data_IF_967436591872
#
_entry.id   IF_967436591872
#
_cell.length_a   1.000
_cell.length_b   1.000
_cell.length_c   1.000
_cell.angle_alpha   90.00
_cell.angle_beta   90.00
_cell.angle_gamma   90.00
#
_symmetry.space_group_name_H-M   'P 1'
#
loop_
_entity.id
_entity.type
_entity.pdbx_description
1 polymer ?
#
# COMPACT_ATOMS: atom_id res chain seq x y z
N UNK A 1 -14.24 62.50 -2.50
CA UNK A 1 -15.06 61.69 -3.56
C UNK A 1 -14.56 59.84 -3.49
N UNK A 2 -13.54 59.53 -3.37
CA UNK A 2 -13.55 57.81 -3.86
C UNK A 2 -13.91 57.35 -2.31
N UNK A 3 -12.98 57.76 -1.61
CA UNK A 3 -12.96 57.46 -0.06
C UNK A 3 -14.03 57.66 0.37
N UNK A 4 -15.26 58.36 0.49
CA UNK A 4 -16.65 58.84 0.60
C UNK A 4 -17.30 57.71 0.05
N UNK A 5 -17.25 57.04 -1.31
CA UNK A 5 -17.75 56.00 -1.73
C UNK A 5 -17.32 54.76 -1.08
N UNK A 6 -16.42 54.31 -1.11
CA UNK A 6 -15.65 53.53 -0.34
C UNK A 6 -16.51 53.15 1.52
N UNK A 7 -16.74 54.54 1.72
CA UNK A 7 -16.88 54.34 3.53
C UNK A 7 -18.97 54.48 3.20
N UNK A 8 -19.70 54.43 2.31
CA UNK A 8 -21.06 54.58 2.23
C UNK A 8 -21.20 52.77 1.44
N UNK A 9 -20.41 52.35 0.85
CA UNK A 9 -20.38 51.15 -0.16
C UNK A 9 -19.86 50.00 1.14
N UNK A 10 -18.93 50.16 2.01
CA UNK A 10 -18.70 49.30 3.18
C UNK A 10 -19.72 48.94 4.60
N UNK A 11 -19.78 49.83 4.19
CA UNK A 11 -21.72 50.32 5.83
C UNK A 11 -22.85 49.14 4.82
N UNK A 12 -23.28 47.89 4.90
CA UNK A 12 -24.23 47.55 4.47
C UNK A 12 -25.60 48.42 4.84
N UNK A 13 -26.75 47.92 4.18
CA UNK A 13 -27.94 48.82 3.95
C UNK A 13 -28.58 48.61 4.97
N UNK A 14 -28.84 49.34 5.56
CA UNK A 14 -30.13 49.20 6.59
C UNK A 14 -31.28 48.66 6.36
N UNK A 15 -30.96 47.51 7.46
CA UNK A 15 -31.70 46.46 7.09
C UNK A 15 -31.64 45.21 6.46
N UNK A 16 -30.70 44.77 5.80
CA UNK A 16 -29.79 44.16 5.36
C UNK A 16 -29.61 42.98 6.30
N UNK A 17 -29.38 41.71 6.44
CA UNK A 17 -29.07 40.41 6.98
C UNK A 17 -27.91 39.87 6.20
N UNK A 18 -27.11 39.84 7.41
CA UNK A 18 -26.06 38.72 6.71
C UNK A 18 -26.09 37.58 6.18
N UNK A 19 -25.43 37.36 5.26
CA UNK A 19 -25.86 35.92 4.01
C UNK A 19 -25.66 35.04 5.16
N UNK A 20 -26.61 34.05 5.57
CA UNK A 20 -26.49 32.84 6.08
C UNK A 20 -26.39 31.67 5.11
N UNK A 21 -25.86 30.85 5.14
CA UNK A 21 -25.73 29.65 4.39
C UNK A 21 -25.98 28.64 5.64
N UNK A 22 -27.29 27.94 5.06
CA UNK A 22 -27.63 26.42 5.84
C UNK A 22 -26.33 25.58 6.36
N UNK A 23 -25.23 25.25 5.12
CA UNK A 23 -24.18 24.59 5.00
C UNK A 23 -22.90 25.08 4.93
N UNK A 24 -21.80 24.49 5.11
CA UNK A 24 -20.48 25.35 5.10
C UNK A 24 -20.67 24.91 3.15
N UNK A 25 -20.22 23.99 3.10
CA UNK A 25 -20.41 23.45 1.64
C UNK A 25 -21.58 23.60 0.74
N UNK A 26 -21.57 23.98 -0.35
CA UNK A 26 -22.56 24.47 -1.51
C UNK A 26 -23.34 22.90 -2.05
N UNK A 27 -22.63 22.04 -1.68
CA UNK A 27 -22.87 20.19 -2.74
C UNK A 27 -22.71 19.48 -1.22
N UNK A 28 -23.50 18.43 -1.36
CA UNK A 28 -23.65 17.24 -0.17
C UNK A 28 -22.62 15.97 -1.09
N UNK A 29 -22.13 15.65 0.25
CA UNK A 29 -20.61 14.92 0.38
C UNK A 29 -20.69 13.55 -0.93
N UNK A 30 -22.03 12.93 -1.18
CA UNK A 30 -21.57 12.29 -2.32
C UNK A 30 -21.47 12.80 -4.09
N UNK A 31 -22.03 14.17 -4.19
CA UNK A 31 -21.37 14.92 -5.04
C UNK A 31 -20.10 15.37 -5.08
N UNK A 32 -19.53 15.91 -4.13
CA UNK A 32 -17.99 16.02 -3.37
C UNK A 32 -17.36 15.09 -3.90
N UNK A 33 -17.61 13.59 -3.52
CA UNK A 33 -16.98 12.56 -3.64
C UNK A 33 -16.64 12.37 -4.85
N UNK A 34 -17.77 12.25 -6.04
CA UNK A 34 -17.99 12.36 -7.19
C UNK A 34 -17.02 13.61 -7.97
N UNK A 35 -17.09 14.21 -7.96
CA UNK A 35 -16.01 15.66 -8.27
C UNK A 35 -14.88 15.26 -8.16
N UNK A 36 -14.54 15.03 -6.69
CA UNK A 36 -13.40 14.67 -6.35
C UNK A 36 -12.36 13.83 -7.35
N UNK A 37 -13.51 12.55 -7.33
CA UNK A 37 -12.58 11.61 -7.96
C UNK A 37 -12.45 11.77 -9.58
N UNK A 38 -13.68 12.70 -10.26
CA UNK A 38 -13.51 12.95 -11.18
C UNK A 38 -11.98 13.79 -11.73
N UNK A 39 -12.19 14.84 -10.80
CA UNK A 39 -10.54 15.75 -10.52
C UNK A 39 -9.10 14.36 -10.35
N UNK A 40 -9.20 13.92 -9.73
CA UNK A 40 -8.53 12.56 -9.36
C UNK A 40 -8.32 11.91 -10.43
N UNK A 41 -8.81 11.17 -11.51
CA UNK A 41 -9.30 10.50 -12.58
C UNK A 41 -7.99 11.46 -13.88
N UNK A 42 -8.84 12.49 -13.76
CA UNK A 42 -8.00 14.02 -14.66
C UNK A 42 -6.84 13.96 -14.32
N UNK A 43 -6.14 13.91 -12.97
CA UNK A 43 -5.24 14.80 -12.80
C UNK A 43 -3.88 13.76 -12.91
N UNK A 44 -4.30 12.43 -12.66
CA UNK A 44 -3.52 10.85 -12.40
C UNK A 44 -3.33 10.43 -14.49
N UNK A 45 -4.22 10.49 -14.86
CA UNK A 45 -4.00 10.26 -16.40
C UNK A 45 -3.65 11.69 -16.97
N UNK A 46 -3.59 12.56 -16.82
CA UNK A 46 -3.18 13.76 -17.40
C UNK A 46 -1.71 13.91 -16.79
N UNK A 47 -1.38 13.31 -16.03
CA UNK A 47 -0.02 13.43 -15.13
C UNK A 47 0.88 11.61 -15.64
N UNK A 48 1.28 11.41 -16.77
CA UNK A 48 1.67 10.10 -17.84
C UNK A 48 2.85 9.96 -17.26
N UNK A 49 3.91 10.77 -16.86
CA UNK A 49 4.99 10.37 -16.22
C UNK A 49 4.71 9.38 -14.72
N UNK A 50 3.90 9.64 -13.80
CA UNK A 50 4.17 9.21 -12.78
C UNK A 50 3.65 7.70 -12.66
N UNK A 51 2.35 7.67 -13.93
CA UNK A 51 1.88 6.04 -14.27
C UNK A 51 2.74 5.29 -14.77
N UNK A 52 3.34 6.19 -16.06
CA UNK A 52 3.88 5.58 -17.09
C UNK A 52 5.04 5.00 -16.36
N UNK A 53 5.87 5.45 -15.74
CA UNK A 53 7.29 5.27 -14.68
C UNK A 53 6.88 3.93 -14.05
N UNK A 54 5.89 4.01 -13.15
CA UNK A 54 5.53 3.10 -12.21
C UNK A 54 5.08 2.31 -13.51
N UNK A 55 4.36 1.84 -14.15
CA UNK A 55 4.54 0.62 -15.30
C UNK A 55 5.40 0.04 -15.54
N UNK A 56 6.42 0.94 -16.11
CA UNK A 56 7.88 0.79 -17.27
C UNK A 56 8.11 0.31 -16.20
N UNK A 57 8.92 0.37 -14.95
CA UNK A 57 9.81 -0.16 -13.74
C UNK A 57 8.72 -1.42 -13.02
N UNK A 58 7.75 -1.36 -12.99
CA UNK A 58 6.76 -2.68 -12.28
C UNK A 58 7.13 -3.93 -13.84
N UNK A 59 7.28 -3.27 -15.04
CA UNK A 59 7.22 -4.55 -16.15
C UNK A 59 9.00 -5.24 -16.12
N UNK A 60 9.81 -3.79 -15.84
CA UNK A 60 11.15 -4.19 -15.48
C UNK A 60 11.68 -5.09 -14.52
N UNK A 61 10.99 -4.42 -13.50
CA UNK A 61 11.22 -5.29 -12.25
C UNK A 61 11.11 -6.69 -11.96
N UNK A 62 9.63 -6.76 -12.44
CA UNK A 62 9.07 -8.35 -13.13
C UNK A 62 9.70 -8.91 -13.71
N UNK A 63 10.71 -8.70 -14.67
CA UNK A 63 11.05 -9.54 -15.91
C UNK A 63 12.79 -9.92 -15.26
N UNK A 64 13.01 -8.63 -14.07
CA UNK A 64 14.48 -9.09 -13.55
C UNK A 64 14.70 -10.34 -12.69
N UNK A 65 13.44 -10.12 -11.60
CA UNK A 65 13.24 -11.07 -10.67
C UNK A 65 12.58 -12.41 -11.43
N UNK A 66 11.66 -12.18 -12.35
CA UNK A 66 11.52 -13.48 -13.19
C UNK A 66 12.67 -14.36 -13.73
N UNK A 67 13.52 -13.31 -14.16
CA UNK A 67 14.56 -14.29 -14.61
C UNK A 67 15.80 -14.45 -13.86
N UNK A 68 16.01 -13.42 -12.54
CA UNK A 68 16.48 -14.41 -11.31
C UNK A 68 15.73 -15.87 -10.77
N UNK A 69 14.78 -15.50 -10.93
CA UNK A 69 14.00 -16.66 -10.18
C UNK A 69 13.35 -18.22 -11.02
N UNK A 70 13.98 -17.71 -12.13
CA UNK A 70 13.13 -18.64 -13.61
C UNK A 70 13.05 -19.98 -13.09
N UNK A 71 11.85 -20.71 -13.06
CA UNK A 71 11.33 -22.28 -13.04
C UNK A 71 11.72 -22.91 -11.65
N UNK A 72 11.79 -21.93 -10.30
CA UNK A 72 11.96 -22.18 -9.04
C UNK A 72 10.62 -22.42 -8.33
N UNK A 73 9.79 -22.56 -9.55
CA UNK A 73 8.37 -22.64 -8.40
C UNK A 73 8.10 -23.99 -7.96
N UNK A 74 8.38 -25.19 -9.25
CA UNK A 74 8.29 -26.46 -8.99
C UNK A 74 9.58 -27.38 -8.05
N UNK A 75 10.51 -26.69 -7.93
CA UNK A 75 11.49 -26.81 -7.14
C UNK A 75 11.72 -27.27 -5.56
N UNK A 76 10.96 -28.26 -4.99
CA UNK A 76 10.91 -28.62 -3.54
C UNK A 76 11.83 -29.38 -3.35
N UNK A 77 12.59 -30.15 -3.58
CA UNK A 77 12.80 -31.28 -3.20
C UNK A 77 13.96 -30.88 -2.12
N UNK A 78 14.58 -29.67 -2.01
CA UNK A 78 15.65 -29.26 -1.07
C UNK A 78 15.18 -28.13 -0.23
N UNK A 79 15.44 -27.91 1.15
CA UNK A 79 15.58 -27.17 1.98
C UNK A 79 15.46 -25.74 1.21
N UNK A 80 16.82 -25.78 0.47
CA UNK A 80 17.40 -24.57 -0.37
C UNK A 80 16.57 -24.09 -1.34
N UNK A 81 16.02 -25.00 -2.01
CA UNK A 81 15.47 -24.02 -3.29
C UNK A 81 13.09 -23.35 -2.15
N UNK A 82 13.05 -24.05 -0.88
CA UNK A 82 12.11 -23.52 -0.60
C UNK A 82 12.22 -21.89 0.17
N UNK A 83 13.84 -21.98 0.77
CA UNK A 83 14.37 -20.75 1.19
C UNK A 83 15.06 -19.77 -0.41
N UNK A 84 15.18 -20.11 -1.31
CA UNK A 84 15.29 -19.71 -2.57
C UNK A 84 13.69 -18.88 -2.93
N UNK A 85 12.32 -19.79 -3.04
CA UNK A 85 11.52 -19.47 -3.55
C UNK A 85 10.86 -18.68 -2.27
N UNK A 86 11.20 -18.27 -0.73
CA UNK A 86 11.01 -17.60 -0.13
C UNK A 86 11.29 -16.07 -0.21
N UNK A 87 12.67 -16.36 -0.40
CA UNK A 87 13.57 -15.18 -0.73
C UNK A 87 13.26 -14.22 -1.99
N UNK A 88 12.49 -15.44 -3.43
CA UNK A 88 12.00 -14.92 -4.37
C UNK A 88 10.56 -13.85 -3.96
N UNK A 89 9.98 -14.09 -3.34
CA UNK A 89 8.23 -13.93 -2.77
C UNK A 89 8.70 -12.26 -2.06
N UNK A 90 9.68 -12.67 -0.81
CA UNK A 90 10.26 -11.71 -0.32
C UNK A 90 10.84 -10.26 -1.22
N UNK A 91 11.51 -10.29 -1.99
CA UNK A 91 12.65 -9.31 -2.74
C UNK A 91 10.96 -8.73 -3.78
N UNK A 92 10.41 -9.49 -4.24
CA UNK A 92 9.37 -9.10 -4.95
C UNK A 92 8.81 -8.05 -4.17
N UNK A 93 8.44 -8.31 -3.51
CA UNK A 93 7.17 -7.39 -2.16
C UNK A 93 7.52 -6.56 -2.03
N UNK A 94 8.80 -6.50 -1.15
CA UNK A 94 9.58 -5.49 -0.40
C UNK A 94 9.95 -4.36 -1.41
N UNK A 95 10.90 -5.20 -2.60
CA UNK A 95 11.53 -3.94 -3.69
C UNK A 95 10.32 -3.05 -3.93
N UNK A 96 9.30 -3.89 -4.84
CA UNK A 96 8.57 -2.75 -5.65
C UNK A 96 7.60 -1.58 -4.44
N UNK A 97 7.05 -2.68 -3.53
CA UNK A 97 6.52 -1.94 -2.46
C UNK A 97 7.05 -1.02 -1.63
N UNK A 98 8.46 -0.76 -1.91
CA UNK A 98 8.79 0.17 -1.07
C UNK A 98 9.04 1.06 -2.31
N UNK A 99 9.39 0.46 -3.36
CA UNK A 99 9.34 2.33 -4.56
C UNK A 99 7.74 2.05 -4.58
N UNK A 100 6.89 1.38 -4.49
CA UNK A 100 5.48 2.49 -4.56
C UNK A 100 5.46 3.62 -3.60
N UNK A 101 5.72 3.09 -2.16
CA UNK A 101 5.70 4.02 -1.03
C UNK A 101 6.41 5.18 -1.14
N UNK A 102 7.92 5.16 -1.79
CA UNK A 102 8.61 6.48 -2.32
C UNK A 102 7.93 7.08 -3.59
N UNK A 103 7.60 6.57 -4.28
CA UNK A 103 6.42 7.30 -5.77
C UNK A 103 5.68 8.02 -5.07
N UNK A 104 4.65 7.20 -4.49
CA UNK A 104 3.27 8.14 -3.63
C UNK A 104 3.65 9.33 -3.10
N UNK A 105 4.85 8.87 -2.44
CA UNK A 105 5.26 10.50 -1.38
C UNK A 105 5.13 11.64 -2.23
N UNK A 106 5.97 11.92 -3.16
CA UNK A 106 5.81 13.13 -3.64
C UNK A 106 4.46 13.07 -5.00
N UNK A 107 4.06 12.67 -5.09
CA UNK A 107 2.53 13.35 -5.75
C UNK A 107 1.61 13.20 -4.81
N UNK A 108 1.59 12.63 -3.79
CA UNK A 108 0.55 13.55 -2.43
C UNK A 108 1.14 14.20 -1.91
N UNK A 109 2.54 14.80 -1.80
CA UNK A 109 2.98 16.00 -1.38
C UNK A 109 2.30 17.48 -2.45
N UNK A 110 2.45 17.20 -3.23
CA UNK A 110 2.29 18.48 -4.72
C UNK A 110 0.97 18.19 -4.34
N UNK A 111 0.06 17.01 -4.83
CA UNK A 111 -1.31 17.75 -4.16
C UNK A 111 -1.73 18.20 -3.36
N UNK A 112 -1.14 17.52 -2.50
CA UNK A 112 -1.43 18.77 -0.72
C UNK A 112 -1.45 19.72 -0.54
N UNK A 113 -0.70 20.61 -1.63
CA UNK A 113 -0.51 21.60 -1.79
C UNK A 113 -2.24 22.38 -2.31
N UNK A 114 -2.33 21.69 -3.79
CA UNK A 114 -3.52 22.23 -3.96
C UNK A 114 -4.60 22.05 -2.95
N UNK A 115 -4.58 21.19 -2.56
CA UNK A 115 -5.88 20.86 -1.85
C UNK A 115 -6.03 22.14 -0.57
N UNK A 116 -4.53 22.39 -0.30
CA UNK A 116 -5.32 23.15 1.25
C UNK A 116 -5.29 24.57 0.38
N UNK A 117 -5.20 25.00 -0.96
CA UNK A 117 -5.87 25.93 -1.43
C UNK A 117 -7.33 26.14 -1.68
N UNK A 118 -7.95 24.88 -2.29
CA UNK A 118 -9.11 24.29 -2.50
C UNK A 118 -9.89 24.31 -1.17
N UNK A 119 -9.18 23.70 -0.06
CA UNK A 119 -9.93 23.94 1.57
C UNK A 119 -10.12 25.23 2.08
N UNK A 120 -9.13 26.01 1.84
CA UNK A 120 -9.36 27.67 2.66
C UNK A 120 -10.23 28.25 1.39
N UNK A 121 -10.39 27.99 0.20
CA UNK A 121 -11.67 28.41 -0.53
C UNK A 121 -13.07 27.69 -0.48
N UNK A 122 -12.87 27.12 0.72
CA UNK A 122 -14.35 26.38 0.96
C UNK A 122 -14.85 25.59 0.09
N UNK A 123 -13.89 25.16 -1.46
CA UNK A 123 -14.94 24.12 -2.11
C UNK A 123 -15.24 23.01 -1.91
N UNK A 124 -14.74 22.17 -1.11
CA UNK A 124 -15.09 20.68 -0.75
C UNK A 124 -14.20 20.36 0.63
N UNK A 125 -15.46 19.20 1.43
CA UNK A 125 -14.77 18.87 2.52
C UNK A 125 -13.21 18.11 2.57
N UNK A 126 -12.22 17.84 3.31
CA UNK A 126 -11.33 17.00 3.05
C UNK A 126 -11.37 15.57 3.29
N UNK A 127 -12.87 15.26 3.32
CA UNK A 127 -13.12 13.43 3.19
C UNK A 127 -13.19 13.08 1.92
N UNK A 128 -14.29 13.72 1.42
CA UNK A 128 -13.76 13.52 -0.06
C UNK A 128 -12.81 13.30 -0.89
N UNK A 129 -11.88 14.12 -0.75
CA UNK A 129 -10.54 14.44 -1.44
C UNK A 129 -10.19 13.01 -0.85
N UNK A 130 -9.75 12.88 0.62
CA UNK A 130 -9.15 11.32 0.69
C UNK A 130 -9.45 10.18 0.28
N UNK A 131 -10.85 9.88 0.47
CA UNK A 131 -11.30 8.87 -0.32
C UNK A 131 -11.07 8.94 -1.97
N UNK A 132 -11.48 10.10 -2.72
CA UNK A 132 -10.96 9.97 -4.30
C UNK A 132 -9.49 9.10 -4.38
N UNK A 133 -8.76 10.49 -3.48
CA UNK A 133 -7.52 9.84 -4.09
C UNK A 133 -7.04 8.33 -3.55
N UNK A 134 -7.23 7.87 -2.12
CA UNK A 134 -7.17 6.56 -2.24
C UNK A 134 -8.18 5.29 -3.28
N UNK A 135 -8.85 5.73 -3.66
CA UNK A 135 -9.95 4.98 -4.74
C UNK A 135 -8.82 5.12 -5.83
N UNK A 136 -8.24 6.07 -6.45
CA UNK A 136 -7.50 6.10 -7.49
C UNK A 136 -6.46 5.35 -7.86
N UNK A 137 -5.96 5.66 -6.49
CA UNK A 137 -4.35 4.77 -6.33
C UNK A 137 -4.56 3.02 -6.23
N UNK A 138 -5.59 2.88 -5.46
CA UNK A 138 -5.90 1.43 -5.64
C UNK A 138 -6.45 1.08 -6.77
N UNK A 139 -7.26 1.75 -7.86
CA UNK A 139 -7.19 1.42 -9.28
C UNK A 139 -5.69 1.13 -10.22
N UNK A 140 -5.42 2.14 -9.65
CA UNK A 140 -3.46 2.35 -10.64
C UNK A 140 -3.03 1.05 -9.94
N UNK A 141 -2.56 0.83 -8.77
CA UNK A 141 -1.84 -0.35 -8.55
C UNK A 141 -2.63 -1.44 -8.57
N UNK A 142 -3.96 -1.86 -8.28
CA UNK A 142 -4.75 -3.09 -9.09
C UNK A 142 -4.11 -3.48 -10.52
N UNK A 143 -4.54 -2.32 -11.34
CA UNK A 143 -3.06 -2.59 -12.69
C UNK A 143 -2.15 -2.97 -12.34
N UNK A 144 -1.35 -2.60 -11.92
CA UNK A 144 0.30 -2.52 -11.80
C UNK A 144 0.05 -3.80 -11.28
N UNK A 145 -0.09 -4.19 -10.05
CA UNK A 145 -0.48 -5.49 -9.41
C UNK A 145 -0.61 -6.98 -10.47
N UNK A 146 -1.75 -6.41 -11.44
CA UNK A 146 -2.31 -7.66 -12.35
C UNK A 146 -0.92 -7.63 -13.46
N UNK A 147 -0.36 -7.03 -13.63
CA UNK A 147 1.00 -7.41 -14.51
C UNK A 147 2.07 -7.68 -13.83
N UNK A 148 2.37 -7.33 -12.94
CA UNK A 148 3.56 -7.65 -11.91
C UNK A 148 3.17 -9.38 -11.51
N UNK A 149 1.83 -9.43 -10.88
CA UNK A 149 1.38 -10.95 -10.79
C UNK A 149 1.91 -11.79 -11.75
N UNK A 150 1.40 -11.74 -13.09
CA UNK A 150 1.13 -12.43 -14.12
C UNK A 150 2.28 -12.47 -14.59
N UNK A 151 3.46 -11.84 -14.90
CA UNK A 151 4.90 -12.22 -14.71
C UNK A 151 5.76 -12.58 -14.47
N UNK A 152 5.67 -12.49 -13.00
CA UNK A 152 5.99 -13.43 -11.63
C UNK A 152 5.56 -14.70 -11.61
N UNK A 153 4.25 -15.16 -11.84
CA UNK A 153 3.74 -16.21 -11.40
C UNK A 153 4.09 -16.83 -12.86
N UNK A 154 4.42 -16.38 -14.07
CA UNK A 154 4.44 -17.70 -14.96
C UNK A 154 5.86 -17.90 -15.02
N UNK A 155 7.22 -16.77 -15.22
CA UNK A 155 7.82 -16.75 -15.18
C UNK A 155 8.93 -17.67 -13.89
N UNK A 156 8.13 -17.82 -12.72
CA UNK A 156 8.76 -18.32 -11.67
C UNK A 156 8.16 -20.13 -11.82
N UNK A 157 7.94 -20.01 -13.01
CA UNK A 157 6.82 -21.40 -12.99
C UNK A 157 6.11 -22.16 -11.80
N UNK A 158 5.09 -21.26 -11.20
CA UNK A 158 3.95 -21.85 -10.58
C UNK A 158 2.97 -22.34 -10.64
N UNK A 159 2.35 -23.36 -10.14
CA UNK A 159 0.95 -24.22 -11.19
C UNK A 159 0.42 -23.26 -11.34
N UNK A 160 -0.08 -23.55 -12.62
CA UNK A 160 -1.71 -22.82 -13.28
C UNK A 160 -2.73 -23.14 -12.28
N UNK A 161 -2.93 -22.80 -11.59
CA UNK A 161 -4.29 -23.15 -11.01
C UNK A 161 -5.07 -21.78 -10.87
N UNK A 162 -6.26 -21.44 -10.82
CA UNK A 162 -7.20 -20.84 -11.23
C UNK A 162 -7.14 -19.65 -9.39
N UNK A 163 -7.14 -20.59 -8.59
CA UNK A 163 -7.29 -20.45 -7.02
C UNK A 163 -6.05 -19.91 -6.40
N UNK A 164 -5.27 -20.39 -6.84
CA UNK A 164 -3.45 -20.06 -6.61
C UNK A 164 -3.61 -19.26 -6.98
N UNK A 165 -3.87 -18.54 -8.62
CA UNK A 165 -3.10 -17.46 -8.92
C UNK A 165 -4.01 -16.73 -8.46
N UNK A 166 -5.28 -16.28 -7.77
CA UNK A 166 -6.04 -15.51 -7.39
C UNK A 166 -5.84 -14.87 -6.05
N UNK A 167 -5.13 -15.96 -5.02
CA UNK A 167 -4.36 -15.64 -3.95
C UNK A 167 -3.40 -15.18 -4.04
N UNK A 168 -2.96 -15.33 -4.98
CA UNK A 168 -1.14 -14.80 -5.05
C UNK A 168 -1.30 -13.22 -5.26
N UNK A 169 -2.08 -12.66 -6.12
CA UNK A 169 -2.73 -11.97 -6.73
C UNK A 169 -3.32 -11.14 -5.63
N UNK A 170 -4.10 -11.74 -5.00
CA UNK A 170 -4.71 -10.99 -3.56
C UNK A 170 -3.69 -10.48 -2.87
N UNK A 171 -2.68 -10.93 -2.41
CA UNK A 171 -2.10 -10.92 -1.64
C UNK A 171 -0.67 -9.96 -1.58
N UNK A 172 0.01 -10.21 -3.23
CA UNK A 172 0.87 -8.95 -3.78
C UNK A 172 0.04 -7.79 -3.83
N UNK A 173 -1.62 -7.97 -4.43
CA UNK A 173 -2.14 -6.64 -4.15
C UNK A 173 -2.34 -6.02 -2.90
N UNK A 174 -3.11 -6.42 -2.06
CA UNK A 174 -3.23 -5.57 -1.11
C UNK A 174 -1.82 -5.37 -0.14
N UNK A 175 -0.57 -5.64 -0.35
CA UNK A 175 0.34 -5.46 -0.40
C UNK A 175 0.89 -4.18 -1.10
N UNK A 176 0.85 -3.80 -2.03
CA UNK A 176 0.65 -2.42 -3.07
C UNK A 176 -0.12 -1.77 -2.41
N UNK A 177 -1.26 -1.74 -2.17
CA UNK A 177 -2.23 -1.38 -1.29
C UNK A 177 -1.60 -0.59 -0.23
N UNK A 178 -1.39 -1.38 0.87
CA UNK A 178 -0.89 -1.04 2.19
C UNK A 178 0.33 -0.17 1.71
N UNK A 179 1.33 -0.63 0.79
CA UNK A 179 2.62 0.14 0.91
C UNK A 179 2.27 1.82 0.57
N UNK A 180 1.32 1.87 -0.52
CA UNK A 180 1.03 2.97 -1.16
C UNK A 180 0.39 3.70 0.16
N UNK A 181 -0.55 3.67 0.47
CA UNK A 181 -1.72 3.96 1.52
C UNK A 181 -0.63 4.37 2.90
N UNK A 182 0.19 3.69 3.56
CA UNK A 182 1.51 3.68 4.13
C UNK A 182 2.37 5.40 3.70
N UNK A 183 2.71 5.43 2.47
CA UNK A 183 3.31 6.33 1.92
C UNK A 183 2.38 7.65 1.83
N UNK A 184 1.21 7.57 1.62
CA UNK A 184 -0.04 8.87 1.65
C UNK A 184 0.11 9.43 3.21
N UNK A 185 -0.47 8.20 4.20
CA UNK A 185 -0.30 8.20 5.36
C UNK A 185 0.53 9.43 6.14
N UNK A 186 1.91 8.70 5.72
CA UNK A 186 3.23 9.41 5.79
C UNK A 186 3.01 10.82 5.47
N UNK A 187 2.73 11.65 4.45
CA UNK A 187 2.70 12.84 4.02
C UNK A 187 1.35 13.26 4.79
N UNK A 188 0.44 12.73 4.64
CA UNK A 188 -0.42 13.55 6.13
C UNK A 188 -0.03 13.47 6.99
N UNK A 189 0.84 12.89 7.44
CA UNK A 189 1.57 13.28 9.18
C UNK A 189 2.31 13.96 9.46
N UNK A 190 3.35 14.66 8.14
CA UNK A 190 4.63 15.17 8.53
C UNK A 190 4.69 16.19 7.34
N UNK A 191 5.44 17.93 8.10
CA UNK A 191 5.22 19.13 7.23
C UNK A 191 6.09 18.64 5.69
N UNK A 192 6.85 17.90 5.43
CA UNK A 192 7.55 18.32 4.48
C UNK A 192 8.08 16.20 3.71
N UNK A 193 7.98 16.42 2.57
CA UNK A 193 8.17 14.65 2.30
C UNK A 193 9.88 13.63 2.39
N UNK A 194 10.69 14.92 2.42
CA UNK A 194 12.02 14.54 2.97
C UNK A 194 11.88 14.01 4.52
N UNK A 195 11.03 14.42 5.39
CA UNK A 195 10.84 13.79 6.71
C UNK A 195 9.92 12.61 6.59
N UNK A 196 8.87 12.68 5.90
CA UNK A 196 8.02 11.53 4.94
C UNK A 196 8.90 10.38 5.13
N UNK A 197 10.31 10.39 4.04
CA UNK A 197 10.73 9.78 3.72
C UNK A 197 12.29 8.94 4.63
N UNK A 198 12.49 9.74 5.66
CA UNK A 198 13.07 9.52 6.45
C UNK A 198 12.61 8.76 7.74
N UNK A 199 10.77 8.97 7.89
CA UNK A 199 9.94 8.16 8.79
C UNK A 199 9.97 7.19 8.00
N UNK A 200 9.50 6.60 6.86
CA UNK A 200 9.59 5.37 5.93
C UNK A 200 10.78 5.12 5.77
N UNK A 201 11.75 5.17 5.61
CA UNK A 201 13.14 4.56 5.65
C UNK A 201 13.27 3.75 6.99
N UNK A 202 13.22 4.26 8.05
CA UNK A 202 13.07 3.93 9.67
C UNK A 202 12.04 2.61 9.62
N UNK A 203 11.00 2.66 9.71
CA UNK A 203 10.19 1.63 9.78
C UNK A 203 10.33 0.56 8.47
N UNK A 204 10.43 1.25 7.32
CA UNK A 204 10.52 -0.11 6.57
C UNK A 204 12.08 -1.18 6.30
N UNK A 205 13.05 -0.82 7.34
CA UNK A 205 13.80 -1.61 8.19
C UNK A 205 13.45 -2.34 8.95
N UNK A 206 12.12 -1.93 9.92
CA UNK A 206 11.68 -3.02 10.96
C UNK A 206 10.84 -3.80 9.85
N UNK A 207 9.69 -3.30 9.31
CA UNK A 207 9.65 -4.28 8.46
C UNK A 207 10.36 -5.57 7.94
N UNK A 208 11.60 -5.04 6.95
CA UNK A 208 12.62 -5.66 6.36
C UNK A 208 13.04 -7.13 7.45
N UNK A 209 13.38 -6.77 8.65
CA UNK A 209 14.04 -7.20 9.69
C UNK A 209 12.96 -8.38 9.93
N UNK A 210 11.68 -7.91 10.35
CA UNK A 210 10.97 -9.35 10.94
C UNK A 210 9.70 -9.52 10.52
N UNK A 211 10.41 -9.72 8.88
CA UNK A 211 8.86 -10.50 8.06
C UNK A 211 8.66 -11.45 8.15
N UNK A 212 9.57 -11.98 8.58
CA UNK A 212 10.12 -13.57 8.64
C UNK A 212 10.73 -14.68 7.66
N UNK A 213 11.39 -13.35 7.10
CA UNK A 213 12.53 -13.82 6.07
C UNK A 213 13.86 -14.02 5.94
N UNK A 214 13.96 -12.86 6.54
CA UNK A 214 15.52 -12.40 7.44
C UNK A 214 15.72 -13.29 8.63
N UNK A 215 15.00 -13.17 9.81
CA UNK A 215 14.93 -13.94 11.11
C UNK A 215 13.49 -15.04 10.67
N UNK A 216 13.49 -15.94 10.89
CA UNK A 216 12.14 -16.93 11.31
C UNK A 216 11.72 -16.64 12.48
N UNK A 217 10.31 -16.67 12.13
CA UNK A 217 9.47 -16.39 13.93
C UNK A 217 9.75 -16.98 15.20
N UNK A 218 10.31 -18.15 14.56
CA UNK A 218 10.44 -19.24 15.48
C UNK A 218 11.80 -18.44 16.52
N UNK A 219 12.58 -18.42 15.81
CA UNK A 219 14.27 -17.65 16.03
C UNK A 219 13.99 -16.41 16.57
N UNK A 220 12.94 -15.69 16.13
CA UNK A 220 12.82 -13.86 16.89
C UNK A 220 12.46 -14.64 18.86
N UNK A 221 13.43 -13.68 19.99
CA UNK A 221 13.35 -13.85 20.74
C UNK A 221 11.56 -13.35 21.29
N UNK A 222 11.23 -14.30 22.45
CA UNK A 222 9.99 -14.38 22.65
C UNK A 222 8.81 -13.10 22.89
N UNK A 223 9.67 -12.23 23.38
CA UNK A 223 9.15 -10.66 23.85
C UNK A 223 9.35 -9.74 22.70
N UNK A 224 10.27 -9.86 21.72
CA UNK A 224 10.12 -9.61 20.70
C UNK A 224 9.12 -9.90 19.12
N UNK A 225 8.97 -11.05 19.70
CA UNK A 225 7.71 -11.74 18.97
C UNK A 225 6.34 -10.88 18.38
N UNK A 226 5.86 -10.33 19.22
CA UNK A 226 4.90 -9.56 18.95
C UNK A 226 4.72 -7.96 18.00
N UNK A 227 6.00 -8.23 17.74
CA UNK A 227 6.50 -6.93 16.69
C UNK A 227 6.08 -7.81 15.38
N UNK A 228 5.95 -9.03 15.10
CA UNK A 228 6.16 -10.30 14.05
C UNK A 228 4.68 -10.23 13.44
N UNK A 229 3.54 -9.95 14.26
CA UNK A 229 2.48 -9.66 14.03
C UNK A 229 1.89 -8.53 13.45
N UNK A 230 2.82 -7.29 14.56
CA UNK A 230 2.36 -5.79 14.19
C UNK A 230 3.33 -5.59 12.44
N UNK A 231 4.04 -6.21 12.12
CA UNK A 231 4.05 -6.21 10.77
C UNK A 231 3.83 -6.06 9.35
N UNK A 232 3.11 -5.63 8.58
CA UNK A 232 2.02 -6.15 7.70
C UNK A 232 2.80 -6.83 6.79
N UNK A 233 4.15 -7.30 6.22
CA UNK A 233 5.05 -7.53 5.50
C UNK A 233 5.11 -9.15 5.67
N UNK A 234 4.94 -9.29 7.42
CA UNK A 234 5.13 -11.03 7.51
C UNK A 234 3.80 -11.39 7.22
N UNK A 235 2.72 -10.66 7.72
CA UNK A 235 1.98 -11.19 6.87
C UNK A 235 1.40 -11.57 5.50
N UNK A 236 1.61 -10.71 4.53
CA UNK A 236 2.16 -10.60 3.16
C UNK A 236 3.14 -12.03 2.64
N UNK A 237 4.65 -12.45 3.51
CA UNK A 237 4.94 -13.27 3.25
C UNK A 237 4.54 -14.66 3.44
N UNK A 238 3.70 -14.51 4.57
CA UNK A 238 2.65 -15.53 5.41
C UNK A 238 1.45 -16.08 4.35
N UNK A 239 0.95 -15.30 4.13
CA UNK A 239 -0.29 -15.27 2.99
C UNK A 239 0.63 -16.05 1.33
N UNK A 240 1.44 -15.37 1.16
CA UNK A 240 2.22 -15.81 -0.43
C UNK A 240 2.62 -17.36 -0.17
N UNK A 241 3.51 -17.85 0.98
CA UNK A 241 3.90 -19.18 0.91
C UNK A 241 3.16 -19.88 1.15
N UNK A 242 2.09 -19.75 2.06
CA UNK A 242 0.94 -20.90 2.60
C UNK A 242 0.35 -21.24 1.26
N UNK A 243 -0.09 -20.04 0.14
CA UNK A 243 -1.29 -20.02 -0.81
C UNK A 243 -0.03 -21.32 -1.58
N UNK A 244 1.01 -20.50 -2.08
CA UNK A 244 1.44 -21.47 -3.09
C UNK A 244 1.71 -22.66 -2.71
N UNK A 245 3.04 -23.12 -1.64
CA UNK A 245 3.20 -24.36 -1.05
C UNK A 245 2.73 -24.97 0.14
N UNK A 246 1.40 -23.99 0.82
CA UNK A 246 0.83 -25.05 2.14
C UNK A 246 0.32 -26.01 2.36
N UNK A 247 -0.15 -26.03 1.02
CA UNK A 247 -1.03 -27.57 1.07
C UNK A 247 -0.24 -28.83 0.34
N UNK A 248 0.79 -28.47 0.37
CA UNK A 248 1.90 -29.44 -0.93
C UNK A 248 2.55 -30.50 0.39
N UNK A 249 2.06 -31.60 0.29
CA UNK A 249 2.91 -32.56 0.86
C UNK A 249 4.00 -33.56 0.17
N UNK A 250 4.79 -33.07 -0.51
CA UNK A 250 5.89 -32.85 -1.15
C UNK A 250 6.84 -33.62 0.18
N UNK A 251 7.79 -34.05 0.02
CA UNK A 251 9.03 -34.24 0.81
C UNK A 251 10.30 -33.50 0.82
N UNK A 252 10.74 -32.83 1.52
CA UNK A 252 11.84 -31.67 1.40
C UNK A 252 12.49 -32.22 2.39
N UNK A 253 14.07 -32.68 1.51
CA UNK A 253 15.22 -32.93 2.35
C UNK A 253 15.80 -31.56 3.24
N UNK A 254 15.77 -31.93 4.52
CA UNK A 254 15.98 -31.13 5.17
C UNK A 254 17.72 -31.48 6.08
N UNK A 255 18.71 -30.82 5.84
CA UNK A 255 20.07 -31.44 6.88
C UNK A 255 19.92 -31.53 8.17
N UNK A 256 20.01 -32.90 8.49
CA UNK A 256 19.60 -33.32 10.03
C UNK A 256 18.43 -33.73 10.41
N UNK A 257 17.51 -33.35 9.50
CA UNK A 257 16.10 -34.20 9.65
C UNK A 257 15.48 -35.42 9.09
N UNK A 258 16.47 -35.18 7.74
CA UNK A 258 15.64 -36.18 6.98
C UNK A 258 14.63 -35.50 6.10
N UNK A 259 14.08 -36.52 5.09
CA UNK A 259 12.95 -35.98 3.98
C UNK A 259 11.33 -35.38 5.22
N UNK A 260 11.06 -34.49 5.38
CA UNK A 260 9.67 -34.16 5.85
C UNK A 260 8.85 -33.62 5.13
N UNK A 261 7.74 -33.58 4.81
CA UNK A 261 6.79 -32.87 3.88
C UNK A 261 6.57 -31.50 4.55
N UNK A 262 6.80 -30.73 2.90
CA UNK A 262 6.99 -29.37 2.88
C UNK A 262 6.06 -28.56 4.16
N UNK A 263 4.99 -29.14 3.97
CA UNK A 263 3.60 -28.55 5.36
C UNK A 263 3.92 -28.84 7.06
N UNK A 264 4.87 -29.74 7.01
CA UNK A 264 5.21 -29.58 8.41
C UNK A 264 6.56 -28.72 8.34
N UNK A 265 7.58 -28.93 7.59
CA UNK A 265 8.69 -27.71 7.46
C UNK A 265 8.04 -26.75 7.77
N UNK A 266 7.05 -25.84 6.78
CA UNK A 266 6.69 -25.08 6.78
C UNK A 266 5.91 -24.52 8.55
N UNK A 267 5.20 -25.50 9.03
CA UNK A 267 4.47 -25.53 10.37
C UNK A 267 5.89 -25.31 11.72
N UNK A 268 6.88 -26.27 11.52
CA UNK A 268 7.66 -26.75 12.18
C UNK A 268 8.86 -25.41 12.62
N UNK A 269 9.70 -25.02 11.34
CA UNK A 269 10.78 -24.27 11.38
C UNK A 269 10.70 -22.46 10.66
N UNK A 270 8.95 -22.19 10.64
CA UNK A 270 8.93 -21.24 10.03
C UNK A 270 7.26 -20.64 10.67
N UNK A 271 6.36 -21.45 11.10
CA UNK A 271 5.05 -21.26 12.11
C UNK A 271 4.69 -20.89 10.90
N UNK A 272 4.62 -21.06 9.61
CA UNK A 272 3.41 -20.98 8.73
C UNK A 272 2.22 -22.35 8.86
N UNK A 273 1.20 -22.07 8.78
CA UNK A 273 -0.22 -22.78 8.74
C UNK A 273 -1.54 -22.54 7.71
N UNK A 274 -1.44 -23.43 6.70
CA UNK A 274 -2.65 -23.25 5.65
C UNK A 274 -3.71 -22.87 6.09
N UNK A 275 -4.61 -23.24 6.80
CA UNK A 275 -5.41 -23.62 7.75
C UNK A 275 -5.50 -21.88 8.29
N UNK A 276 -4.72 -21.19 8.25
CA UNK A 276 -4.50 -19.28 9.25
C UNK A 276 -4.94 -18.47 7.44
N UNK A 277 -4.86 -18.71 6.42
CA UNK A 277 -4.87 -18.23 5.39
C UNK A 277 -5.83 -17.76 5.09
N UNK A 278 -7.35 -17.79 5.67
CA UNK A 278 -8.33 -16.04 5.09
C UNK A 278 -8.43 -15.49 6.29
N UNK A 279 -7.51 -15.88 7.60
CA UNK A 279 -7.37 -14.69 8.81
C UNK A 279 -5.94 -13.91 8.33
N UNK A 280 -5.27 -14.64 7.67
CA UNK A 280 -3.97 -13.73 7.06
C UNK A 280 -4.52 -12.67 6.05
N UNK A 281 -5.23 -13.10 5.48
CA UNK A 281 -6.29 -12.01 4.29
C UNK A 281 -6.72 -11.11 4.66
N UNK A 282 -7.57 -11.49 6.14
CA UNK A 282 -8.41 -10.24 7.02
C UNK A 282 -7.89 -9.45 7.34
N UNK A 283 -6.35 -9.89 8.12
CA UNK A 283 -5.16 -8.48 8.58
C UNK A 283 -4.55 -7.93 7.35
N UNK A 284 -4.79 -8.28 6.26
CA UNK A 284 -4.39 -7.25 5.43
C UNK A 284 -5.03 -6.33 4.89
N UNK A 285 -6.25 -6.19 4.92
CA UNK A 285 -7.58 -5.50 4.93
C UNK A 285 -7.94 -4.13 6.27
N UNK A 286 -7.38 -4.86 7.03
CA UNK A 286 -7.13 -4.12 8.59
C UNK A 286 -6.04 -3.42 8.38
N UNK A 287 -4.91 -3.78 7.88
CA UNK A 287 -3.72 -2.92 7.51
C UNK A 287 -4.14 -1.78 6.34
N UNK A 288 -4.76 -2.05 5.48
CA UNK A 288 -5.25 -1.20 4.76
C UNK A 288 -5.71 -0.35 4.94
N UNK A 289 -6.80 -0.48 5.92
CA UNK A 289 -8.15 0.10 6.39
C UNK A 289 -7.28 0.99 7.66
N UNK A 290 -7.14 0.84 8.46
CA UNK A 290 -5.82 1.13 9.58
C UNK A 290 -5.00 2.42 8.75
N UNK A 291 -4.22 2.38 7.54
CA UNK A 291 -3.36 3.34 6.91
C UNK A 291 -4.59 4.25 6.19
N UNK A 292 -5.66 4.03 5.50
CA UNK A 292 -6.88 5.10 4.96
C UNK A 292 -7.04 5.77 6.42
N UNK A 293 -7.78 4.75 7.26
CA UNK A 293 -8.28 6.35 8.84
C UNK A 293 -7.10 7.55 9.06
N UNK A 294 -5.61 6.61 9.09
CA UNK A 294 -5.02 7.53 9.61
C UNK A 294 -4.64 8.68 8.62
N UNK A 295 -4.49 8.44 7.01
CA UNK A 295 -4.48 9.37 6.12
C UNK A 295 -5.40 10.20 6.42
N UNK A 296 -6.67 9.82 6.24
CA UNK A 296 -8.04 10.77 6.44
C UNK A 296 -8.25 11.78 6.96
N UNK A 297 -7.71 11.20 8.87
CA UNK A 297 -7.37 11.86 9.78
C UNK A 297 -6.67 12.77 9.49
N UNK A 298 -5.67 12.57 9.06
CA UNK A 298 -4.22 13.63 8.87
C UNK A 298 -4.46 14.58 7.63
N UNK A 299 -5.22 14.41 7.21
CA UNK A 299 -5.38 15.52 5.79
C UNK A 299 -6.21 16.21 6.65
N UNK A 300 -7.24 15.81 7.49
CA UNK A 300 -8.73 17.07 8.16
C UNK A 300 -8.26 17.64 8.34
N UNK A 301 -7.37 17.02 9.64
CA UNK A 301 -6.95 17.52 10.83
C UNK A 301 -5.55 18.46 11.56
N UNK A 302 -4.92 18.11 10.15
CA UNK A 302 -3.12 18.21 9.96
C UNK A 302 -3.33 19.44 9.25
N UNK A 303 -2.75 20.81 9.51
CA UNK A 303 -2.43 21.74 8.47
C UNK A 303 -0.97 22.22 8.53
N UNK A 304 -0.22 21.93 7.62
CA UNK A 304 1.46 22.23 7.50
C UNK A 304 1.61 23.52 7.04
N UNK A 305 0.47 24.14 5.97
CA UNK A 305 0.84 25.24 5.56
C UNK A 305 1.27 26.84 6.60
N UNK A 306 2.53 26.84 6.25
CA UNK A 306 2.84 28.32 6.96
C UNK A 306 2.74 29.37 6.28
N UNK A 307 2.10 30.41 6.39
CA UNK A 307 1.88 31.50 6.07
C UNK A 307 3.00 32.54 5.50
#
# INVERSE_FOLDING_TARGET
>A
RNQELIKELSSPAPGSQDLYFPTIYAQPFFTQCKACFWKMYWSYWRHPQYNAIRFFMTTIIGLLFGVIFWNKGEKLGQQQDLTNLLGAMYSAVMFLGGTNTSAVQSVVAVERTVFYREKAAGMYSPLPYAFAQVAIEVLYVAIQTFIYSFLLYAMIGFSWNAANFFWFYYYVCMCFVYFTLYGMMLVALTPNYQIAAITMSFFLNFWNLFSGFLIARTDIPIWWRWYYWGSPVAWTLYGLITSQVGDKTVGVEVPGQGTIPVKQYLKNNLGYEHDFLGYVALAHVGWAVLFCIVFAYGIKFLNFQRR
#
